data_IF_314056189903
#
_entry.id   IF_314056189903
#
_cell.length_a   1.000
_cell.length_b   1.000
_cell.length_c   1.000
_cell.angle_alpha   90.00
_cell.angle_beta   90.00
_cell.angle_gamma   90.00
#
_symmetry.space_group_name_H-M   'P 1'
#
loop_
_entity.id
_entity.type
_entity.pdbx_description
1 polymer ?
#
# COMPACT_ATOMS: atom_id res chain seq x y z
N UNK A 1 23.83 1.59 35.38
CA UNK A 1 22.31 1.53 34.74
C UNK A 1 22.40 2.23 33.45
N UNK A 2 21.91 0.88 32.51
CA UNK A 2 21.31 1.44 30.71
C UNK A 2 20.35 0.78 30.64
N UNK A 3 19.11 1.07 31.02
CA UNK A 3 17.66 0.52 30.93
C UNK A 3 16.90 1.34 30.21
N UNK A 4 17.32 2.59 30.31
CA UNK A 4 16.53 3.99 29.11
C UNK A 4 17.22 3.89 27.93
N UNK A 5 17.80 2.96 26.94
CA UNK A 5 18.11 2.87 25.66
C UNK A 5 17.02 1.51 25.42
N UNK A 6 17.58 0.42 25.98
CA UNK A 6 16.46 -0.75 25.36
C UNK A 6 14.55 -0.66 25.87
N UNK A 7 14.35 -0.47 26.77
CA UNK A 7 13.34 -0.11 27.40
C UNK A 7 12.26 0.72 26.51
N UNK A 8 12.93 2.20 26.43
CA UNK A 8 12.11 3.22 25.51
C UNK A 8 12.43 2.70 24.28
N UNK A 9 13.24 2.11 23.59
CA UNK A 9 13.22 1.45 22.28
C UNK A 9 11.37 0.50 22.52
N UNK A 10 11.77 -0.34 23.02
CA UNK A 10 10.58 -2.01 23.33
C UNK A 10 9.69 -0.92 23.09
N UNK A 11 9.10 0.08 24.02
CA UNK A 11 7.80 1.34 24.40
C UNK A 11 7.40 1.95 23.56
N UNK A 12 8.56 2.08 22.66
CA UNK A 12 7.97 3.22 21.31
C UNK A 12 7.69 2.26 20.45
N UNK A 13 8.57 1.14 20.13
CA UNK A 13 7.95 -0.35 19.58
C UNK A 13 6.39 -0.72 19.12
N UNK A 14 6.16 -0.77 20.77
CA UNK A 14 4.59 -0.68 21.20
C UNK A 14 3.52 0.28 21.28
N UNK A 15 4.08 1.31 21.12
CA UNK A 15 3.43 2.77 21.17
C UNK A 15 3.02 2.74 19.57
N UNK A 16 4.00 2.18 18.82
CA UNK A 16 3.83 2.33 17.20
C UNK A 16 3.19 1.62 16.65
N UNK A 17 2.64 0.05 17.14
CA UNK A 17 2.13 -0.81 16.65
C UNK A 17 0.27 -0.71 17.19
N UNK A 18 0.42 -0.04 18.59
CA UNK A 18 -1.02 0.02 19.37
C UNK A 18 -1.43 1.22 18.36
N UNK A 19 -0.93 2.50 18.09
CA UNK A 19 -1.22 3.57 17.52
C UNK A 19 -1.87 3.04 16.08
N UNK A 20 -1.07 2.58 15.32
CA UNK A 20 -2.01 2.08 13.95
C UNK A 20 -2.56 0.75 13.77
N UNK A 21 -3.02 -0.21 15.12
CA UNK A 21 -3.98 -1.10 15.23
C UNK A 21 -5.25 0.00 15.48
N UNK A 22 -5.19 1.25 16.66
CA UNK A 22 -6.32 1.96 16.49
C UNK A 22 -6.89 2.56 15.48
N UNK A 23 -6.05 3.01 14.84
CA UNK A 23 -6.57 3.62 13.62
C UNK A 23 -7.39 2.36 12.16
N UNK A 24 -6.89 1.18 12.23
CA UNK A 24 -7.39 -0.38 12.00
C UNK A 24 -8.94 -0.48 12.70
N UNK A 25 -8.71 -0.26 14.19
CA UNK A 25 -10.14 -0.40 14.96
C UNK A 25 -11.13 0.25 14.71
N UNK A 26 -10.60 1.55 14.29
CA UNK A 26 -11.71 2.65 13.64
C UNK A 26 -12.37 2.14 12.52
N UNK A 27 -11.08 2.18 11.60
CA UNK A 27 -11.61 1.83 9.92
C UNK A 27 -12.40 0.83 9.77
N UNK A 28 -11.94 -0.79 11.17
CA UNK A 28 -13.18 -2.03 10.72
C UNK A 28 -14.50 -1.56 11.37
N UNK A 29 -14.97 -0.40 12.43
CA UNK A 29 -16.00 -0.48 12.99
C UNK A 29 -16.85 0.49 12.38
N UNK A 30 -16.88 1.02 11.44
CA UNK A 30 -17.28 1.81 10.30
C UNK A 30 -17.33 3.14 11.30
N UNK A 31 -16.75 3.74 11.65
CA UNK A 31 -16.00 5.26 12.43
C UNK A 31 -15.38 5.62 11.63
N UNK A 32 -14.79 5.52 10.04
CA UNK A 32 -14.15 6.23 9.40
C UNK A 32 -14.64 7.51 8.80
N UNK A 33 -15.87 8.07 8.90
CA UNK A 33 -16.29 9.21 8.86
C UNK A 33 -15.97 10.02 9.57
N UNK A 34 -15.24 9.54 10.89
CA UNK A 34 -14.85 10.28 11.59
C UNK A 34 -13.49 11.41 11.38
N UNK A 35 -12.70 10.71 10.64
CA UNK A 35 -11.28 10.88 10.25
C UNK A 35 -11.17 11.52 9.36
N UNK A 36 -12.29 11.70 8.41
CA UNK A 36 -12.34 12.72 7.19
C UNK A 36 -13.06 14.01 7.38
N UNK A 37 -13.56 13.89 8.57
CA UNK A 37 -14.62 15.12 8.99
C UNK A 37 -13.85 15.88 9.04
N UNK A 38 -14.76 17.53 9.08
CA UNK A 38 -14.12 18.75 8.96
C UNK A 38 -13.47 19.41 10.47
N UNK A 39 -13.74 18.61 11.26
CA UNK A 39 -12.78 18.99 12.69
C UNK A 39 -11.85 18.06 12.59
N UNK A 40 -11.93 17.12 11.89
CA UNK A 40 -10.23 16.15 11.99
C UNK A 40 -9.57 15.99 10.87
N UNK A 41 -10.06 17.28 9.68
CA UNK A 41 -8.91 16.88 8.70
C UNK A 41 -7.59 17.45 8.56
N UNK A 42 -6.93 18.23 10.07
CA UNK A 42 -5.29 18.25 10.19
C UNK A 42 -4.95 16.96 11.11
N UNK A 43 -5.69 16.25 11.91
CA UNK A 43 -5.34 15.43 12.49
C UNK A 43 -5.24 14.04 11.41
N UNK A 44 -6.12 14.01 10.37
CA UNK A 44 -5.93 13.19 9.16
C UNK A 44 -4.38 13.07 8.75
N UNK A 45 -4.13 14.39 8.21
CA UNK A 45 -2.59 14.72 7.85
C UNK A 45 -2.00 14.22 8.72
N UNK A 46 -1.60 14.61 9.47
CA UNK A 46 -0.59 14.00 10.75
C UNK A 46 -0.74 12.56 10.56
N UNK A 47 -1.51 11.33 10.53
CA UNK A 47 -2.09 10.23 10.55
C UNK A 47 -1.23 9.87 8.99
N UNK A 48 -1.56 10.34 8.13
CA UNK A 48 -1.07 10.44 6.65
C UNK A 48 0.47 10.48 6.77
N UNK A 49 0.81 11.53 7.42
CA UNK A 49 2.08 11.90 7.37
C UNK A 49 3.09 10.77 7.64
N UNK A 50 2.15 10.14 9.07
CA UNK A 50 2.88 9.07 10.07
C UNK A 50 3.46 7.84 9.22
N UNK A 51 1.85 7.44 8.85
CA UNK A 51 2.11 6.28 7.71
C UNK A 51 2.64 6.27 7.07
N UNK A 52 3.08 7.20 6.22
CA UNK A 52 4.29 7.62 5.23
C UNK A 52 5.52 7.51 5.76
N UNK A 53 6.08 8.16 6.70
CA UNK A 53 7.18 8.11 7.77
C UNK A 53 7.41 6.66 7.66
N UNK A 54 6.50 5.91 8.24
CA UNK A 54 6.66 4.15 8.85
C UNK A 54 6.52 3.37 7.24
N UNK A 55 6.17 3.77 6.45
CA UNK A 55 6.17 2.81 5.12
C UNK A 55 7.58 2.76 4.61
N UNK A 56 8.53 4.13 4.60
CA UNK A 56 9.49 4.41 4.45
C UNK A 56 10.68 3.56 5.32
N UNK A 57 10.64 3.09 6.55
CA UNK A 57 11.79 2.73 7.58
C UNK A 57 12.26 1.58 7.43
N UNK A 58 13.24 1.65 6.88
CA UNK A 58 13.92 -0.10 6.52
C UNK A 58 14.41 -0.88 7.79
N UNK A 59 14.41 -0.35 9.10
CA UNK A 59 14.79 -0.80 10.15
C UNK A 59 13.45 -1.04 11.34
N UNK A 60 12.57 -1.00 10.47
CA UNK A 60 11.42 -1.73 11.31
C UNK A 60 10.36 -2.02 10.08
N UNK A 61 10.53 -3.35 9.91
CA UNK A 61 9.30 -3.75 9.19
C UNK A 61 8.39 -4.31 9.46
N UNK A 62 8.13 -4.63 10.51
CA UNK A 62 6.86 -5.20 11.71
C UNK A 62 5.74 -3.63 11.26
N UNK A 63 6.21 -2.21 11.46
CA UNK A 63 5.38 -1.50 11.50
C UNK A 63 5.59 -1.23 10.15
N UNK A 64 6.45 -1.15 9.04
CA UNK A 64 6.30 -0.46 7.88
C UNK A 64 4.95 -1.24 7.05
N UNK A 65 5.32 -2.76 7.64
CA UNK A 65 4.21 -3.63 6.96
C UNK A 65 2.78 -3.47 7.82
N UNK A 66 2.71 -3.39 8.74
CA UNK A 66 0.78 -2.93 9.61
C UNK A 66 0.62 -0.98 9.47
N UNK A 67 1.54 -0.52 8.61
CA UNK A 67 1.27 0.93 7.62
C UNK A 67 0.47 0.72 6.19
N UNK A 68 1.25 -0.16 5.57
CA UNK A 68 0.39 -0.66 4.29
C UNK A 68 -0.60 -1.29 4.75
N UNK A 69 -0.97 -2.06 5.36
CA UNK A 69 -2.09 -2.83 6.40
C UNK A 69 -3.60 -1.44 6.43
N UNK A 70 -3.01 -0.56 6.95
CA UNK A 70 -3.93 -0.09 7.33
C UNK A 70 -4.66 1.20 5.85
N UNK A 71 -3.36 1.44 5.22
CA UNK A 71 -3.91 1.98 4.13
C UNK A 71 -4.44 1.04 2.65
N UNK A 72 -4.16 0.11 2.98
CA UNK A 72 -5.21 -1.21 2.03
C UNK A 72 -6.63 -1.15 2.77
N UNK A 73 -6.95 -1.12 3.92
CA UNK A 73 -8.07 -0.93 4.43
C UNK A 73 -8.86 0.32 4.37
N UNK A 74 -8.08 1.96 4.25
CA UNK A 74 -8.55 3.07 3.93
C UNK A 74 -9.21 3.47 2.49
N UNK A 75 -8.18 2.33 1.53
CA UNK A 75 -8.27 2.03 0.10
C UNK A 75 -9.48 1.24 0.14
N UNK A 76 -9.69 0.28 1.02
CA UNK A 76 -11.31 -0.32 1.02
C UNK A 76 -12.30 0.32 1.08
N UNK A 77 -12.09 1.23 2.56
CA UNK A 77 -13.34 1.80 2.64
C UNK A 77 -13.70 2.79 2.10
N UNK A 78 -12.75 3.76 1.65
CA UNK A 78 -13.20 4.79 0.69
C UNK A 78 -13.07 5.11 -0.89
N UNK A 79 -12.44 3.52 -1.31
CA UNK A 79 -12.36 3.12 -3.06
C UNK A 79 -13.24 3.22 -3.39
N UNK A 80 -14.76 3.16 -2.70
CA UNK A 80 -16.10 2.57 -3.29
C UNK A 80 -16.19 1.03 -3.20
N UNK A 81 -16.83 0.65 -4.19
CA UNK A 81 -17.11 -1.09 -4.81
C UNK A 81 -15.89 -1.20 -5.70
N UNK A 82 -16.34 -2.60 -5.55
CA UNK A 82 -14.74 -3.13 -6.51
C UNK A 82 -15.15 -3.70 -8.20
N UNK A 83 -14.33 -2.90 -8.91
CA UNK A 83 -14.34 -3.15 -10.03
C UNK A 83 -13.89 -4.70 -10.93
N UNK A 84 -14.65 -4.84 -11.66
CA UNK A 84 -14.57 -6.19 -12.43
C UNK A 84 -12.96 -6.18 -13.72
N UNK A 85 -12.32 -6.87 -13.04
CA UNK A 85 -11.07 -7.24 -13.33
C UNK A 85 -10.40 -8.58 -13.92
N UNK A 86 -9.74 -8.41 -15.29
CA UNK A 86 -10.06 -7.30 -16.88
C UNK A 86 -11.08 -7.12 -16.58
N UNK A 87 -11.37 -5.91 -17.13
CA UNK A 87 -12.38 -5.28 -17.86
C UNK A 87 -12.72 -6.02 -19.26
N UNK A 88 -13.89 -6.36 -19.40
CA UNK A 88 -14.76 -7.12 -20.11
C UNK A 88 -14.82 -5.97 -21.08
N UNK A 89 -14.15 -6.75 -22.61
CA UNK A 89 -14.75 -6.23 -23.80
C UNK A 89 -15.91 -5.58 -23.76
N UNK A 90 -16.50 -4.34 -23.99
CA UNK A 90 -17.36 -3.07 -24.16
C UNK A 90 -17.88 -2.81 -22.93
N UNK A 91 -17.42 -3.41 -21.62
CA UNK A 91 -17.78 -3.06 -20.21
C UNK A 91 -17.18 -1.64 -19.51
N UNK A 92 -18.07 -0.29 -19.64
CA UNK A 92 -17.45 1.00 -19.29
C UNK A 92 -17.80 0.46 -17.79
N UNK A 93 -16.81 0.62 -16.58
CA UNK A 93 -16.16 0.56 -15.15
C UNK A 93 -15.65 1.66 -15.15
N UNK A 94 -16.55 2.83 -14.03
CA UNK A 94 -15.94 4.07 -13.58
C UNK A 94 -15.25 3.53 -11.84
N UNK A 95 -14.53 4.26 -11.26
CA UNK A 95 -13.97 4.33 -9.81
C UNK A 95 -15.26 4.97 -9.71
N UNK A 96 -15.76 4.78 -8.24
CA UNK A 96 -16.91 5.35 -7.58
C UNK A 96 -16.86 5.49 -5.96
N UNK A 97 -15.77 6.04 -5.82
CA UNK A 97 -15.00 6.17 -4.26
C UNK A 97 -16.08 7.48 -3.50
N UNK A 98 -16.08 6.68 -2.28
CA UNK A 98 -17.10 7.47 -1.36
C UNK A 98 -16.81 8.63 -0.64
N UNK A 99 -15.28 8.55 -1.01
CA UNK A 99 -14.45 10.25 -0.36
C UNK A 99 -14.19 10.61 -2.10
N UNK A 100 -14.73 12.01 -2.49
CA UNK A 100 -14.16 12.52 -3.62
C UNK A 100 -12.94 12.60 -3.86
N UNK A 101 -12.77 12.09 -5.14
CA UNK A 101 -11.05 12.25 -5.86
C UNK A 101 -10.42 11.04 -4.47
N UNK A 102 -10.61 10.38 -3.82
CA UNK A 102 -10.24 9.67 -3.24
C UNK A 102 -8.92 8.35 -4.50
N UNK A 103 -9.97 8.26 -5.38
CA UNK A 103 -9.53 7.33 -6.73
C UNK A 103 -7.76 7.89 -7.23
N UNK A 104 -7.63 9.27 -7.20
CA UNK A 104 -6.66 9.88 -7.27
C UNK A 104 -5.70 10.14 -6.29
N UNK A 105 -5.81 10.16 -5.61
CA UNK A 105 -4.88 10.58 -3.91
C UNK A 105 -4.86 9.38 -3.51
N UNK A 106 -5.17 7.72 -3.73
CA UNK A 106 -4.77 6.83 -3.59
C UNK A 106 -3.52 6.39 -4.66
N UNK A 107 -4.04 6.66 -5.90
CA UNK A 107 -2.46 6.70 -6.87
C UNK A 107 -1.21 7.44 -6.73
N UNK A 108 -1.65 8.78 -6.41
CA UNK A 108 -0.76 9.69 -6.00
C UNK A 108 0.17 9.45 -4.60
N UNK A 109 -0.61 9.19 -3.62
CA UNK A 109 -0.10 9.30 -2.40
C UNK A 109 0.30 7.82 -1.91
N UNK A 110 -0.53 6.34 -1.95
CA UNK A 110 -0.56 5.48 -1.26
C UNK A 110 0.37 4.36 -2.56
N UNK A 111 0.13 4.43 -3.75
CA UNK A 111 0.61 3.52 -4.95
C UNK A 111 2.20 3.49 -4.48
N UNK A 112 3.00 4.69 -4.46
CA UNK A 112 4.69 4.48 -4.50
C UNK A 112 5.12 4.07 -3.13
N UNK A 113 4.06 4.00 -2.23
CA UNK A 113 4.67 3.60 -0.83
C UNK A 113 4.87 2.27 -1.24
N UNK A 114 4.24 1.68 -2.32
CA UNK A 114 4.34 -0.02 -2.03
C UNK A 114 5.65 -0.81 -2.67
N UNK A 115 5.91 0.62 -3.47
CA UNK A 115 7.74 0.86 -4.09
C UNK A 115 8.76 1.50 -3.18
N UNK A 116 8.57 2.14 -1.91
CA UNK A 116 9.03 2.90 -0.77
C UNK A 116 10.50 2.10 -0.22
N UNK A 117 10.46 1.25 0.08
CA UNK A 117 11.38 0.25 0.68
C UNK A 117 12.02 -0.18 -0.57
N UNK A 118 11.25 -0.79 -1.39
CA UNK A 118 12.06 -1.74 -2.84
C UNK A 118 13.18 -0.98 -2.91
N UNK A 119 12.96 0.76 -2.99
CA UNK A 119 13.64 1.59 -4.22
C UNK A 119 14.97 1.66 -3.18
N UNK A 120 15.46 1.51 -2.03
CA UNK A 120 16.29 1.62 -1.32
C UNK A 120 17.09 0.58 -1.23
N UNK A 121 18.63 1.35 -1.13
CA UNK A 121 20.07 0.17 -1.19
C UNK A 121 19.87 -0.70 0.19
N UNK A 122 19.39 -0.29 1.18
CA UNK A 122 19.72 -1.60 2.44
C UNK A 122 18.72 -2.53 2.62
N UNK A 123 17.50 -2.27 1.15
CA UNK A 123 15.97 -3.75 1.08
C UNK A 123 16.61 -4.85 0.74
N UNK A 124 16.28 -5.93 1.74
CA UNK A 124 16.93 -6.81 1.53
C UNK A 124 16.01 -8.14 1.45
N UNK A 125 15.47 -8.69 -0.24
CA UNK A 125 14.48 -9.33 -0.54
C UNK A 125 14.80 -10.41 -0.39
N UNK A 126 15.20 -10.79 0.61
CA UNK A 126 15.71 -12.26 1.34
C UNK A 126 14.92 -12.50 2.10
N UNK A 127 15.14 -11.58 3.06
CA UNK A 127 15.01 -11.31 4.39
C UNK A 127 13.17 -11.96 4.77
N UNK A 128 12.83 -12.27 5.69
CA UNK A 128 11.38 -13.20 6.28
C UNK A 128 11.01 -12.13 6.38
N UNK A 129 10.91 -10.52 6.84
CA UNK A 129 10.37 -8.99 7.19
C UNK A 129 9.91 -8.69 6.10
N UNK A 130 11.36 -8.92 5.26
CA UNK A 130 10.63 -7.80 4.00
C UNK A 130 9.93 -8.31 3.18
N UNK A 131 10.20 -10.13 3.01
CA UNK A 131 9.22 -10.86 2.30
C UNK A 131 7.44 -10.52 2.98
N UNK A 132 7.65 -10.21 3.98
CA UNK A 132 6.39 -10.17 4.61
C UNK A 132 5.73 -8.62 4.47
N UNK A 133 6.66 -7.80 4.49
CA UNK A 133 6.35 -6.53 3.71
C UNK A 133 5.51 -6.38 2.34
N UNK A 134 6.60 -7.01 1.43
CA UNK A 134 6.44 -7.52 -0.24
C UNK A 134 4.72 -8.03 -0.29
N UNK A 135 4.78 -8.90 0.71
CA UNK A 135 3.03 -9.68 0.87
C UNK A 135 2.45 -8.45 1.25
N UNK A 136 2.16 -7.76 2.08
CA UNK A 136 1.44 -6.45 2.09
C UNK A 136 1.58 -5.29 1.37
N UNK A 137 2.53 -4.98 0.71
CA UNK A 137 2.59 -3.94 -0.77
C UNK A 137 1.98 -4.88 -1.72
N UNK A 138 2.00 -5.71 -2.03
CA UNK A 138 0.81 -6.84 -3.46
C UNK A 138 -0.35 -6.59 -2.73
N UNK A 139 -0.83 -6.53 -1.69
CA UNK A 139 -2.33 -6.63 -1.08
C UNK A 139 -2.64 -4.97 -1.81
N UNK A 140 -2.52 -4.39 -0.93
CA UNK A 140 -2.26 -2.72 -1.27
C UNK A 140 -2.43 -2.64 -3.02
N UNK A 141 -1.90 -3.11 -3.81
CA UNK A 141 -1.60 -2.54 -5.23
C UNK A 141 -2.66 -3.35 -6.20
N UNK A 142 -2.69 -4.73 -5.61
CA UNK A 142 -3.90 -5.53 -5.79
C UNK A 142 -5.63 -5.17 -5.58
N UNK A 143 -5.84 -3.95 -4.62
CA UNK A 143 -6.98 -3.51 -3.75
C UNK A 143 -6.78 -2.28 -4.68
N UNK A 144 -5.79 -1.62 -5.32
CA UNK A 144 -6.24 0.31 -5.88
C UNK A 144 -6.12 -0.07 -7.22
N UNK A 145 -5.82 -1.76 -7.92
CA UNK A 145 -6.47 -1.91 -8.92
C UNK A 145 -7.85 -2.04 -9.42
N UNK A 146 -8.52 -2.86 -8.24
CA UNK A 146 -10.10 -3.30 -7.80
C UNK A 146 -11.19 -1.81 -7.56
N UNK A 147 -10.17 -0.97 -7.33
CA UNK A 147 -10.98 0.64 -6.88
C UNK A 147 -10.93 0.93 -8.23
N UNK A 148 -9.62 1.40 -8.94
CA UNK A 148 -9.92 2.63 -9.66
C UNK A 148 -9.64 1.63 -11.48
N UNK A 149 -9.23 0.51 -11.09
CA UNK A 149 -9.00 0.08 -12.65
C UNK A 149 -8.02 0.61 -13.59
N UNK A 150 -8.50 0.63 -14.92
CA UNK A 150 -7.78 1.06 -15.47
C UNK A 150 -6.75 2.50 -15.78
N UNK A 151 -7.43 3.34 -15.04
CA UNK A 151 -6.55 4.70 -14.60
C UNK A 151 -5.06 4.00 -13.93
N UNK A 152 -5.26 3.31 -12.66
CA UNK A 152 -4.23 2.64 -12.05
C UNK A 152 -3.56 1.83 -12.94
N UNK A 153 -3.68 1.01 -13.57
CA UNK A 153 -2.30 0.43 -14.92
C UNK A 153 -1.82 1.56 -16.13
N UNK A 154 -2.39 2.76 -16.15
CA UNK A 154 -1.86 3.58 -17.00
C UNK A 154 -0.96 4.09 -15.93
N UNK A 155 -1.51 4.57 -14.48
CA UNK A 155 -0.43 5.02 -13.05
C UNK A 155 0.51 4.45 -13.62
N UNK A 156 0.58 3.01 -12.91
CA UNK A 156 1.93 2.01 -13.18
C UNK A 156 2.43 1.86 -14.50
N UNK A 157 2.07 1.98 -15.62
CA UNK A 157 3.06 1.91 -16.81
C UNK A 157 3.67 3.09 -16.89
N UNK A 158 2.88 4.50 -17.00
CA UNK A 158 3.87 5.36 -17.18
C UNK A 158 4.19 5.97 -16.41
N UNK A 159 4.26 5.90 -15.09
CA UNK A 159 4.87 6.91 -14.25
C UNK A 159 5.73 5.62 -13.14
N UNK A 160 4.84 5.38 -12.33
CA UNK A 160 6.04 4.44 -11.54
C UNK A 160 7.06 3.47 -11.90
N UNK A 161 6.60 2.61 -13.08
CA UNK A 161 7.43 1.19 -13.34
C UNK A 161 8.64 1.72 -14.36
N UNK A 162 7.88 3.00 -15.50
CA UNK A 162 8.77 3.46 -16.40
C UNK A 162 9.61 4.11 -15.06
N UNK A 163 9.41 4.49 -14.16
CA UNK A 163 10.19 5.73 -13.15
C UNK A 163 11.14 4.59 -12.49
N UNK A 164 11.10 3.25 -12.66
CA UNK A 164 11.79 1.94 -12.02
C UNK A 164 12.59 1.51 -13.18
N UNK A 165 12.88 2.49 -14.32
CA UNK A 165 13.55 1.68 -15.76
C UNK A 165 13.18 0.74 -16.07
N UNK A 166 11.83 -0.02 -16.19
CA UNK A 166 11.37 -1.38 -16.49
C UNK A 166 10.78 -1.00 -17.76
N UNK A 167 11.07 -2.27 -18.75
CA UNK A 167 10.86 -2.29 -20.19
C UNK A 167 9.17 -2.15 -20.37
N UNK A 168 8.80 -2.40 -21.16
CA UNK A 168 7.49 -2.74 -21.84
C UNK A 168 6.94 -3.90 -21.78
N UNK A 169 7.97 -5.17 -22.17
CA UNK A 169 7.24 -6.70 -22.09
C UNK A 169 7.44 -6.67 -20.57
N UNK A 170 8.50 -6.05 -19.38
CA UNK A 170 8.30 -6.77 -18.25
C UNK A 170 6.65 -6.17 -17.36
N UNK A 171 6.48 -4.52 -17.73
CA UNK A 171 5.67 -3.76 -17.54
C UNK A 171 4.19 -4.73 -17.67
N UNK A 172 4.02 -5.18 -19.10
CA UNK A 172 2.88 -6.46 -19.25
C UNK A 172 2.69 -7.02 -18.66
N UNK A 173 3.67 -8.23 -18.44
CA UNK A 173 4.03 -9.32 -17.62
C UNK A 173 3.38 -8.86 -15.92
N UNK A 174 3.92 -7.84 -15.59
CA UNK A 174 3.40 -7.72 -14.64
C UNK A 174 1.98 -7.20 -13.94
N UNK A 175 1.47 -6.44 -14.92
CA UNK A 175 0.23 -6.07 -15.58
C UNK A 175 -1.24 -7.12 -15.44
N UNK A 176 -0.67 -7.86 -16.23
CA UNK A 176 -0.85 -9.45 -16.30
C UNK A 176 -1.07 -9.76 -15.04
N UNK A 177 -0.22 -10.11 -14.08
CA UNK A 177 -0.09 -10.87 -13.25
C UNK A 177 -1.04 -9.88 -11.99
N UNK A 178 -0.72 -8.98 -12.24
CA UNK A 178 -1.72 -7.95 -11.18
C UNK A 178 -3.42 -7.95 -11.28
N UNK A 179 -3.58 -8.08 -12.82
CA UNK A 179 -4.97 -8.74 -13.32
C UNK A 179 -5.91 -9.60 -12.69
N UNK A 180 -4.80 -10.86 -12.34
CA UNK A 180 -5.30 -11.84 -12.57
C UNK A 180 -6.37 -11.89 -11.16
N UNK A 181 -7.25 -12.88 -10.91
CA UNK A 181 -8.17 -12.84 -10.05
C UNK A 181 -7.66 -13.38 -8.87
N UNK A 182 -6.83 -14.09 -9.08
CA UNK A 182 -6.15 -15.04 -7.77
C UNK A 182 -5.06 -14.19 -7.24
N UNK A 183 -5.66 -13.05 -5.79
CA UNK A 183 -4.60 -12.29 -5.33
C UNK A 183 -3.36 -13.42 -4.62
N UNK A 184 -3.93 -14.42 -3.95
CA UNK A 184 -2.50 -15.04 -3.37
C UNK A 184 -1.21 -15.31 -4.49
N UNK A 185 -1.91 -15.84 -5.96
CA UNK A 185 -0.93 -16.33 -6.90
C UNK A 185 0.27 -14.61 -7.33
N UNK A 186 -0.83 -13.44 -7.44
CA UNK A 186 -0.41 -11.82 -7.46
C UNK A 186 0.86 -11.91 -6.73
N UNK A 187 0.44 -12.10 -4.81
CA UNK A 187 1.57 -12.19 -3.98
C UNK A 187 2.75 -12.71 -4.11
N UNK A 188 2.66 -13.98 -4.80
CA UNK A 188 3.57 -14.94 -4.91
C UNK A 188 4.83 -13.76 -6.02
N UNK A 189 3.79 -14.11 -7.44
CA UNK A 189 4.66 -13.03 -8.46
C UNK A 189 5.16 -12.07 -7.70
N UNK A 190 4.73 -10.67 -7.09
CA UNK A 190 5.35 -9.94 -6.55
C UNK A 190 6.58 -9.89 -5.99
N UNK A 191 6.86 -10.91 -4.94
CA UNK A 191 8.03 -11.23 -4.31
C UNK A 191 8.88 -11.63 -5.41
N UNK A 192 8.65 -12.75 -6.47
CA UNK A 192 9.81 -13.18 -7.15
C UNK A 192 10.13 -11.97 -7.96
N UNK A 193 9.11 -11.11 -8.70
CA UNK A 193 9.41 -10.10 -9.57
C UNK A 193 10.13 -9.17 -8.73
N UNK A 194 10.10 -9.02 -7.66
CA UNK A 194 11.05 -7.29 -6.66
C UNK A 194 12.43 -8.20 -6.73
N UNK A 195 12.57 -9.90 -6.13
CA UNK A 195 13.68 -10.33 -5.85
C UNK A 195 14.50 -10.33 -7.49
N UNK A 196 13.95 -10.74 -8.27
CA UNK A 196 14.97 -10.57 -9.85
C UNK A 196 15.25 -8.77 -9.86
N UNK A 197 14.20 -8.05 -9.60
CA UNK A 197 14.88 -6.85 -10.24
C UNK A 197 15.81 -6.42 -9.19
N UNK A 198 15.92 -6.79 -8.08
CA UNK A 198 16.87 -5.86 -6.89
C UNK A 198 18.48 -7.39 -7.15
N UNK A 199 18.22 -8.64 -7.66
CA UNK A 199 19.43 -9.05 -7.72
C UNK A 199 20.50 -8.50 -8.51
#
# INVERSE_FOLDING_TARGET
EPTTGTDDAIQLGELKMQYLQFILVILNNDLAPVLVSSANQQTFETILTTLEHFCRDTSDYPTARLSLAVLTKMTQVWGGPDLTIPIPPGGAQAAAPTVPGFDTFIMSRFSPLTWALITQPSFQPKDAQARSYLTEAATLQWTILRKCGAAYEAHLRDSEMSGLGLQGPIIDEYIKHLEAKDKLDFKKFFIQFVQQVRS
#
